data_IF_118049474702
#
_entry.id   IF_118049474702
#
_cell.length_a   1.000
_cell.length_b   1.000
_cell.length_c   1.000
_cell.angle_alpha   90.00
_cell.angle_beta   90.00
_cell.angle_gamma   90.00
#
_symmetry.space_group_name_H-M   'P 1'
#
loop_
_entity.id
_entity.type
_entity.pdbx_description
1 polymer ?
#
# COMPACT_ATOMS: atom_id res chain seq x y z
N UNK A 1 -7.97 -21.13 -14.69
CA UNK A 1 -7.65 -21.96 -13.70
C UNK A 1 -7.76 -20.49 -12.39
N UNK A 2 -7.84 -20.72 -11.71
CA UNK A 2 -8.22 -19.38 -10.37
C UNK A 2 -7.17 -19.86 -9.65
N UNK A 3 -6.40 -19.38 -8.96
CA UNK A 3 -5.12 -19.81 -7.94
C UNK A 3 -5.48 -18.92 -6.87
N UNK A 4 -5.84 -19.53 -5.80
CA UNK A 4 -5.85 -19.09 -4.50
C UNK A 4 -4.71 -18.98 -3.29
N UNK A 5 -4.65 -17.60 -3.27
CA UNK A 5 -2.99 -17.46 -2.07
C UNK A 5 -3.22 -17.76 -0.73
N UNK A 6 -4.72 -18.30 -0.02
CA UNK A 6 -4.78 -18.26 0.84
C UNK A 6 -4.76 -20.19 1.32
N UNK A 7 -5.49 -20.79 0.29
CA UNK A 7 -5.45 -22.07 0.19
C UNK A 7 -4.30 -22.64 -0.18
N UNK A 8 -3.17 -22.03 -1.00
CA UNK A 8 -1.56 -22.14 -1.17
C UNK A 8 -1.09 -21.93 -0.31
N UNK A 9 -1.36 -20.64 0.97
CA UNK A 9 -0.64 -20.71 2.13
C UNK A 9 -0.76 -22.58 3.05
N UNK A 10 -2.23 -22.51 2.97
CA UNK A 10 -3.01 -23.45 3.98
C UNK A 10 -1.99 -25.23 3.67
N UNK A 11 -1.99 -25.06 2.32
CA UNK A 11 -0.67 -26.19 1.74
C UNK A 11 0.49 -26.22 2.45
N UNK A 12 1.21 -25.20 2.13
CA UNK A 12 2.62 -24.77 2.46
C UNK A 12 2.65 -24.71 4.09
N UNK A 13 1.60 -24.20 4.78
CA UNK A 13 1.58 -24.77 6.21
C UNK A 13 1.08 -26.05 6.49
N UNK A 14 0.49 -27.07 5.99
CA UNK A 14 0.70 -28.33 6.25
C UNK A 14 1.89 -29.27 5.84
N UNK A 15 2.53 -28.57 4.91
CA UNK A 15 3.37 -29.75 4.13
C UNK A 15 4.53 -28.89 3.45
N UNK A 16 5.09 -27.87 3.66
CA UNK A 16 6.03 -27.53 2.67
C UNK A 16 6.99 -28.06 1.72
N UNK A 17 7.32 -28.15 0.15
CA UNK A 17 7.76 -28.57 -0.59
C UNK A 17 8.91 -28.78 -0.92
N UNK A 18 9.31 -27.68 -0.41
CA UNK A 18 11.00 -27.33 -0.30
C UNK A 18 11.24 -26.11 0.86
N UNK A 19 12.42 -25.43 0.68
CA UNK A 19 13.44 -24.74 1.55
C UNK A 19 12.71 -23.41 1.41
N UNK A 20 12.17 -22.64 0.09
CA UNK A 20 11.36 -21.61 0.37
C UNK A 20 10.16 -21.59 0.64
N UNK A 21 9.70 -22.57 0.61
CA UNK A 21 8.37 -23.01 1.23
C UNK A 21 8.25 -23.02 2.44
N UNK A 22 9.12 -23.75 3.45
CA UNK A 22 9.69 -23.86 4.34
C UNK A 22 10.27 -22.94 5.52
N UNK A 23 10.75 -21.53 4.20
CA UNK A 23 11.19 -20.12 4.77
C UNK A 23 9.93 -19.43 5.06
N UNK A 24 9.12 -19.62 4.04
CA UNK A 24 7.47 -18.66 4.05
C UNK A 24 6.35 -18.98 5.03
N UNK A 25 6.49 -20.48 5.51
CA UNK A 25 5.66 -21.20 6.18
C UNK A 25 6.35 -20.79 7.80
N UNK A 26 7.53 -20.56 8.04
CA UNK A 26 8.10 -20.03 9.22
C UNK A 26 8.22 -18.50 9.52
N UNK A 27 8.28 -17.41 8.29
CA UNK A 27 8.08 -16.01 8.26
C UNK A 27 6.26 -15.93 8.68
N UNK A 28 5.27 -16.76 8.06
CA UNK A 28 3.85 -16.74 8.71
C UNK A 28 3.49 -16.86 9.92
N UNK A 29 4.68 -18.07 10.50
CA UNK A 29 4.47 -18.57 12.00
C UNK A 29 5.16 -17.50 13.36
N UNK A 30 5.92 -16.81 12.61
CA UNK A 30 6.76 -15.51 13.36
C UNK A 30 5.87 -14.52 13.04
N UNK A 31 5.12 -13.86 12.20
CA UNK A 31 4.58 -12.92 12.49
C UNK A 31 3.26 -13.05 13.42
N UNK A 32 2.50 -14.19 12.90
CA UNK A 32 1.33 -14.73 13.60
C UNK A 32 1.72 -14.82 15.54
N UNK A 33 2.63 -14.85 15.61
CA UNK A 33 3.22 -14.83 16.94
C UNK A 33 3.43 -13.72 17.55
N UNK A 34 3.82 -12.91 16.92
CA UNK A 34 4.29 -11.51 17.52
C UNK A 34 2.99 -10.34 17.23
N UNK A 35 2.33 -10.66 16.11
CA UNK A 35 0.88 -9.79 15.68
C UNK A 35 -0.30 -10.33 16.30
N UNK A 36 -0.28 -11.57 16.82
CA UNK A 36 -1.41 -12.30 17.02
C UNK A 36 -2.54 -12.29 16.01
N UNK A 37 -2.13 -11.75 14.74
CA UNK A 37 -2.87 -11.96 13.60
C UNK A 37 -2.74 -13.75 12.89
N UNK A 38 -4.31 -14.15 12.87
CA UNK A 38 -4.34 -15.99 12.74
C UNK A 38 -3.61 -15.71 11.06
N UNK A 39 -2.86 -17.03 10.92
CA UNK A 39 -2.37 -17.79 9.56
C UNK A 39 -3.73 -17.77 8.49
N UNK A 40 -4.88 -17.66 9.36
CA UNK A 40 -6.03 -17.47 8.34
C UNK A 40 -5.79 -15.95 7.68
N UNK A 41 -5.39 -15.05 7.98
CA UNK A 41 -5.75 -13.73 7.41
C UNK A 41 -4.47 -13.71 6.10
N UNK A 42 -3.55 -14.17 6.15
CA UNK A 42 -2.39 -14.66 4.93
C UNK A 42 -2.57 -15.14 3.92
N UNK A 43 -2.14 -14.77 2.53
CA UNK A 43 -2.09 -15.50 1.35
C UNK A 43 -0.29 -15.61 0.93
N UNK A 44 -0.33 -16.50 -0.38
CA UNK A 44 0.79 -16.16 -0.74
C UNK A 44 0.83 -15.87 -2.08
N UNK A 45 1.37 -15.31 -2.72
CA UNK A 45 1.50 -14.39 -4.15
C UNK A 45 2.69 -14.67 -5.14
N UNK A 46 2.91 -14.12 -6.36
CA UNK A 46 3.92 -14.33 -7.43
C UNK A 46 4.29 -15.86 -7.79
N UNK A 47 5.54 -16.02 -7.25
CA UNK A 47 6.05 -17.32 -8.11
C UNK A 47 5.71 -18.70 -6.84
N UNK A 48 5.84 -18.15 -5.52
CA UNK A 48 5.15 -19.08 -4.83
C UNK A 48 3.59 -19.59 -4.93
N UNK A 49 2.76 -18.67 -5.68
CA UNK A 49 1.57 -18.86 -6.04
C UNK A 49 1.32 -19.75 -6.90
N UNK A 50 2.20 -19.57 -7.59
CA UNK A 50 2.19 -20.34 -9.12
C UNK A 50 2.80 -21.59 -8.80
N UNK A 51 3.40 -21.85 -7.94
CA UNK A 51 4.39 -23.23 -8.09
C UNK A 51 5.49 -22.83 -9.37
N UNK A 52 6.10 -22.08 -9.69
CA UNK A 52 6.83 -21.68 -10.59
C UNK A 52 8.36 -21.13 -9.83
N UNK A 53 8.21 -20.91 -8.56
CA UNK A 53 9.73 -20.65 -7.52
C UNK A 53 10.91 -21.31 -7.97
N UNK A 54 11.88 -21.06 -7.88
CA UNK A 54 13.22 -21.42 -7.72
C UNK A 54 13.68 -21.44 -5.97
N UNK A 55 13.87 -22.30 -5.73
CA UNK A 55 13.89 -21.96 -3.79
C UNK A 55 15.42 -21.41 -3.29
N UNK A 56 16.41 -21.48 -4.68
CA UNK A 56 17.60 -20.89 -4.43
C UNK A 56 17.76 -18.98 -4.85
N UNK A 57 16.63 -18.77 -5.43
CA UNK A 57 16.52 -17.18 -5.60
C UNK A 57 15.51 -16.67 -5.46
N UNK A 58 14.15 -17.29 -5.49
CA UNK A 58 12.77 -16.83 -5.62
C UNK A 58 12.41 -15.57 -4.45
N UNK A 59 11.93 -14.86 -4.16
CA UNK A 59 11.26 -14.11 -3.86
C UNK A 59 10.21 -14.24 -2.41
N UNK A 60 10.03 -14.21 -1.39
CA UNK A 60 8.66 -14.40 -0.42
C UNK A 60 7.42 -13.15 -1.18
N UNK A 61 6.49 -13.41 -1.72
CA UNK A 61 5.62 -12.59 -1.45
C UNK A 61 4.17 -12.78 -0.76
N UNK A 62 4.42 -12.04 0.22
CA UNK A 62 3.15 -12.62 1.22
C UNK A 62 1.68 -11.86 1.08
N UNK A 63 0.49 -11.61 0.85
CA UNK A 63 -0.92 -11.22 1.42
C UNK A 63 -1.32 -10.85 2.71
N UNK A 64 -2.14 -9.97 3.17
CA UNK A 64 -1.95 -10.12 4.72
C UNK A 64 -4.07 -9.29 4.18
N UNK A 65 -4.76 -9.79 4.73
CA UNK A 65 -5.89 -9.72 4.32
C UNK A 65 -6.76 -8.90 5.59
N UNK A 66 -7.44 -8.13 5.44
CA UNK A 66 -8.16 -7.55 6.74
C UNK A 66 -7.27 -6.31 7.05
N UNK A 67 -7.78 -4.93 7.54
CA UNK A 67 -7.02 -3.53 8.31
C UNK A 67 -6.69 -3.81 8.88
N UNK A 68 -7.37 -4.72 10.41
CA UNK A 68 -7.10 -4.62 11.48
C UNK A 68 -5.74 -5.48 11.37
N UNK A 69 -6.07 -6.32 10.52
CA UNK A 69 -4.86 -7.38 10.48
C UNK A 69 -3.68 -6.49 9.78
N UNK A 70 -3.60 -6.08 9.05
CA UNK A 70 -2.49 -5.32 8.13
C UNK A 70 -1.96 -4.35 9.07
N UNK A 71 -2.60 -3.36 9.94
CA UNK A 71 -2.16 -2.66 10.78
C UNK A 71 -1.23 -3.00 12.15
N UNK A 72 -2.23 -4.50 12.83
CA UNK A 72 -1.34 -5.16 13.26
C UNK A 72 0.30 -5.98 12.86
N UNK A 73 -0.06 -6.50 11.63
CA UNK A 73 1.28 -6.66 11.25
C UNK A 73 2.05 -5.74 11.02
N UNK A 74 1.76 -4.25 10.41
CA UNK A 74 2.50 -3.25 9.84
C UNK A 74 3.26 -2.51 11.54
N UNK A 75 2.34 -2.55 12.83
CA UNK A 75 2.72 -2.49 14.10
C UNK A 75 4.20 -3.58 14.37
N UNK A 76 3.99 -4.40 14.11
CA UNK A 76 5.21 -5.36 14.83
C UNK A 76 6.64 -5.38 13.78
N UNK A 77 6.32 -5.11 12.73
CA UNK A 77 7.47 -4.98 12.02
C UNK A 77 8.71 -3.89 12.32
N UNK A 78 8.41 -2.86 12.84
CA UNK A 78 9.50 -2.00 13.49
C UNK A 78 9.63 -1.99 14.88
N UNK A 79 9.32 -3.08 15.17
CA UNK A 79 9.99 -3.48 16.61
C UNK A 79 11.20 -3.84 16.83
N UNK A 80 12.01 -3.84 18.05
CA UNK A 80 13.15 -4.59 18.12
C UNK A 80 13.33 -6.08 18.11
N UNK A 81 13.59 -6.97 17.07
CA UNK A 81 13.75 -8.32 16.48
C UNK A 81 12.26 -9.02 15.69
N UNK A 82 11.48 -7.98 14.68
CA UNK A 82 10.67 -7.79 14.22
C UNK A 82 11.00 -8.35 12.83
N UNK A 83 10.15 -9.24 12.56
CA UNK A 83 10.13 -10.70 11.63
C UNK A 83 11.39 -10.16 9.95
N UNK A 84 10.79 -9.20 9.92
CA UNK A 84 11.33 -8.02 8.77
C UNK A 84 12.92 -7.14 9.16
N UNK A 85 13.69 -7.35 8.27
CA UNK A 85 15.15 -6.55 8.89
C UNK A 85 14.82 -5.58 7.64
N UNK A 86 15.57 -4.32 7.57
CA UNK A 86 15.20 -3.26 6.67
C UNK A 86 16.48 -4.02 5.45
N UNK A 87 16.11 -3.27 4.15
CA UNK A 87 17.15 -3.54 3.12
C UNK A 87 18.38 -3.37 3.28
N UNK A 88 19.16 -3.52 2.55
CA UNK A 88 21.08 -3.37 2.69
C UNK A 88 20.43 -1.85 2.22
N UNK A 89 21.75 -1.12 2.27
CA UNK A 89 21.59 0.46 2.00
C UNK A 89 21.81 0.73 0.31
N UNK A 90 22.42 -0.47 0.07
CA UNK A 90 22.91 -0.11 -1.46
C UNK A 90 21.82 -0.68 -2.40
N UNK A 91 21.30 -1.46 -1.93
CA UNK A 91 19.42 -1.83 -2.78
C UNK A 91 18.47 -0.78 -2.51
N UNK A 92 18.25 0.25 -0.76
CA UNK A 92 17.62 1.22 -0.58
C UNK A 92 17.80 2.32 -1.73
N UNK A 93 19.24 2.72 -1.62
CA UNK A 93 19.92 4.10 -2.64
C UNK A 93 19.08 3.90 -4.22
N UNK A 94 19.61 2.23 -5.00
CA UNK A 94 19.07 2.08 -5.48
C UNK A 94 17.47 2.47 -6.40
N UNK A 95 16.56 1.77 -5.61
CA UNK A 95 15.19 2.03 -5.25
C UNK A 95 14.56 3.41 -5.12
N UNK A 96 15.95 4.05 -4.56
CA UNK A 96 15.53 5.71 -4.37
C UNK A 96 15.99 6.48 -5.39
N UNK A 97 16.54 5.96 -6.32
CA UNK A 97 17.08 6.60 -7.81
C UNK A 97 16.41 6.36 -8.69
N UNK A 98 16.05 5.00 -8.77
CA UNK A 98 14.70 4.20 -9.67
C UNK A 98 13.42 4.91 -9.88
N UNK A 99 13.15 5.51 -8.27
CA UNK A 99 12.19 6.22 -8.21
C UNK A 99 11.70 7.50 -8.55
N UNK A 100 13.24 7.79 -8.11
CA UNK A 100 13.35 9.42 -8.54
C UNK A 100 13.22 10.22 -10.29
N UNK A 101 13.46 8.88 -10.81
CA UNK A 101 13.80 8.58 -12.55
C UNK A 101 12.48 8.61 -12.94
N UNK A 102 11.86 7.53 -12.44
CA UNK A 102 10.56 6.65 -13.14
C UNK A 102 9.34 8.03 -12.92
N UNK A 103 9.39 8.79 -11.81
CA UNK A 103 8.21 9.15 -11.35
C UNK A 103 8.54 11.28 -11.41
N UNK A 104 10.19 11.59 -11.62
CA UNK A 104 10.48 13.11 -11.57
C UNK A 104 9.85 13.57 -10.44
N UNK A 105 10.25 12.93 -9.08
CA UNK A 105 10.48 13.20 -7.63
C UNK A 105 11.26 13.62 -7.10
N UNK A 106 11.69 14.82 -6.58
CA UNK A 106 12.95 15.38 -5.60
C UNK A 106 13.63 14.19 -5.00
N UNK A 107 14.70 14.27 -4.89
CA UNK A 107 15.38 13.64 -3.34
C UNK A 107 14.54 13.55 -1.57
N UNK A 108 14.10 14.67 -1.62
CA UNK A 108 13.28 14.80 -0.12
C UNK A 108 12.14 13.75 -0.38
N UNK A 109 11.37 14.37 -1.55
CA UNK A 109 10.20 13.66 -1.50
C UNK A 109 10.43 11.57 -1.76
N UNK A 110 11.42 11.41 -2.52
CA UNK A 110 11.47 9.81 -3.00
C UNK A 110 11.89 9.43 -1.13
N UNK A 111 12.77 10.35 -0.32
CA UNK A 111 12.78 9.81 0.38
C UNK A 111 11.73 9.86 2.07
N UNK A 112 10.98 10.81 1.71
CA UNK A 112 9.79 10.76 2.45
C UNK A 112 9.01 9.11 2.32
N UNK A 113 8.81 8.72 1.12
CA UNK A 113 7.83 7.30 0.29
C UNK A 113 8.88 6.60 0.78
N UNK A 114 10.43 6.67 1.04
CA UNK A 114 11.34 5.24 1.07
C UNK A 114 10.96 5.69 3.14
N UNK A 115 10.71 6.04 3.69
CA UNK A 115 10.56 6.39 4.87
C UNK A 115 9.37 5.60 5.43
N UNK A 116 8.27 5.56 4.59
CA UNK A 116 6.98 5.24 4.89
C UNK A 116 6.74 3.43 4.34
N UNK A 117 7.75 2.95 3.54
CA UNK A 117 7.44 1.95 3.00
C UNK A 117 8.08 0.82 3.92
N UNK A 118 6.95 0.21 5.03
CA UNK A 118 7.22 -1.02 5.94
C UNK A 118 6.78 -2.33 5.08
N UNK A 119 6.66 -2.30 3.90
CA UNK A 119 6.03 -3.96 3.04
C UNK A 119 7.08 -4.26 2.64
N UNK A 120 8.45 -4.19 2.42
CA UNK A 120 9.53 -4.77 1.79
C UNK A 120 10.85 -4.59 2.47
N UNK A 121 10.94 -6.21 2.78
CA UNK A 121 12.62 -6.22 3.88
C UNK A 121 12.73 -7.73 3.71
N UNK A 122 13.64 -7.86 4.58
CA UNK A 122 14.49 -9.45 4.43
C UNK A 122 14.24 -9.93 5.69
N UNK A 123 14.00 -10.97 5.50
CA UNK A 123 13.58 -12.46 6.22
C UNK A 123 14.77 -13.60 5.90
N UNK A 124 15.70 -13.54 7.01
CA UNK A 124 16.98 -14.41 7.00
C UNK A 124 17.57 -14.69 5.42
N UNK A 125 17.53 -13.00 5.28
CA UNK A 125 18.39 -12.67 4.06
C UNK A 125 17.65 -13.61 2.56
N UNK A 126 16.59 -13.52 2.76
CA UNK A 126 15.05 -13.73 1.33
C UNK A 126 14.77 -12.49 1.41
N UNK A 127 14.43 -11.69 0.48
CA UNK A 127 13.37 -10.92 0.09
C UNK A 127 12.22 -11.32 0.38
N UNK A 128 11.42 -10.23 1.21
CA UNK A 128 9.85 -10.30 1.69
C UNK A 128 9.14 -9.21 1.31
N UNK A 129 8.52 -9.38 0.38
CA UNK A 129 7.15 -8.22 -0.32
C UNK A 129 6.06 -8.82 0.12
N UNK A 130 5.34 -7.68 0.95
CA UNK A 130 3.82 -7.71 2.06
C UNK A 130 3.27 -6.59 1.31
N UNK A 131 1.65 -8.06 0.53
CA UNK A 131 0.69 -7.10 0.09
C UNK A 131 -0.02 -7.18 0.70
N UNK A 132 -0.91 -5.72 1.29
CA UNK A 132 -2.19 -5.43 2.35
C UNK A 132 -3.10 -5.31 1.07
N UNK A 133 -4.23 -6.12 1.93
CA UNK A 133 -5.65 -6.13 1.09
C UNK A 133 -6.49 -6.35 1.79
N UNK A 134 -8.00 -6.19 1.16
CA UNK A 134 -8.84 -5.76 2.00
C UNK A 134 -9.64 -7.23 2.09
N UNK A 135 -10.43 -7.57 3.28
CA UNK A 135 -10.97 -8.71 3.58
C UNK A 135 -12.33 -9.01 2.66
N UNK A 136 -12.79 -10.21 2.73
CA UNK A 136 -14.22 -10.00 1.88
C UNK A 136 -15.17 -9.10 2.42
N UNK A 137 -15.36 -8.97 3.60
CA UNK A 137 -16.41 -8.59 4.26
C UNK A 137 -15.94 -6.84 4.39
N UNK A 138 -14.99 -6.47 4.43
CA UNK A 138 -14.78 -5.04 3.95
C UNK A 138 -14.82 -4.24 2.79
N UNK A 139 -15.55 -5.37 1.62
CA UNK A 139 -15.67 -4.78 0.11
C UNK A 139 -17.38 -4.46 0.06
N UNK A 140 -17.62 -3.48 0.55
CA UNK A 140 -18.81 -3.20 0.47
C UNK A 140 -19.47 -2.41 -0.66
N UNK A 141 -18.15 -2.27 -1.93
CA UNK A 141 -18.93 -1.77 -3.27
C UNK A 141 -18.56 -2.11 -4.27
N UNK A 142 -18.83 -3.02 -5.16
CA UNK A 142 -19.65 -3.87 -6.12
C UNK A 142 -18.87 -2.83 -7.39
N UNK A 143 -18.57 -3.98 -8.98
CA UNK A 143 -18.02 -2.49 -9.57
C UNK A 143 -19.21 -1.93 -10.41
N UNK A 144 -19.21 -1.27 -10.56
CA UNK A 144 -20.15 -0.58 -11.35
C UNK A 144 -21.56 0.18 -10.39
N UNK A 145 -21.75 -0.03 -8.83
CA UNK A 145 -22.51 0.56 -7.99
C UNK A 145 -22.08 2.18 -7.87
N UNK A 146 -21.47 2.93 -8.39
CA UNK A 146 -20.97 4.28 -8.07
C UNK A 146 -20.59 4.66 -9.82
N UNK A 147 -21.28 4.07 -10.96
CA UNK A 147 -20.87 4.78 -11.91
C UNK A 147 -20.29 6.66 -11.94
N UNK A 148 -19.29 6.80 -12.59
CA UNK A 148 -18.77 8.06 -12.73
C UNK A 148 -18.58 8.69 -14.23
N UNK A 149 -18.18 9.77 -14.21
CA UNK A 149 -17.88 9.89 -15.72
C UNK A 149 -16.65 11.25 -15.60
N UNK A 150 -15.75 10.77 -16.60
CA UNK A 150 -14.23 11.45 -16.04
C UNK A 150 -14.51 12.61 -16.68
N UNK A 151 -14.07 14.01 -16.30
CA UNK A 151 -14.41 15.31 -16.22
C UNK A 151 -12.87 16.08 -16.84
N UNK A 152 -12.04 15.21 -16.89
CA UNK A 152 -11.06 15.84 -17.31
C UNK A 152 -9.08 15.80 -16.36
N UNK A 153 -7.86 15.90 -16.39
CA UNK A 153 -6.85 16.20 -15.28
C UNK A 153 -7.23 17.37 -14.62
N UNK A 154 -6.50 17.15 -13.67
CA UNK A 154 -6.92 18.80 -12.44
C UNK A 154 -5.75 18.45 -11.59
N UNK A 155 -5.27 18.97 -11.17
CA UNK A 155 -4.51 19.90 -9.75
C UNK A 155 -5.21 20.09 -8.78
N UNK A 156 -4.72 19.35 -7.17
CA UNK A 156 -5.56 19.79 -6.38
C UNK A 156 -5.02 20.02 -4.78
N UNK A 157 -5.38 20.50 -4.25
CA UNK A 157 -4.84 20.90 -2.53
C UNK A 157 -5.81 20.49 -1.86
N UNK A 158 -5.49 19.52 -0.88
CA UNK A 158 -6.72 19.30 0.27
C UNK A 158 -5.95 18.70 1.68
N UNK A 159 -7.07 18.83 2.56
CA UNK A 159 -6.55 18.04 3.79
C UNK A 159 -7.01 16.77 4.17
N UNK A 160 -6.34 15.46 4.22
CA UNK A 160 -6.45 14.07 4.47
C UNK A 160 -7.30 13.79 5.69
N UNK A 161 -8.82 13.44 5.60
CA UNK A 161 -9.45 13.18 6.77
C UNK A 161 -9.41 11.59 7.14
N UNK A 162 -9.76 10.98 6.28
CA UNK A 162 -9.71 9.50 6.27
C UNK A 162 -8.62 8.48 5.73
N UNK A 163 -8.01 7.89 6.18
CA UNK A 163 -6.58 6.67 5.71
C UNK A 163 -7.22 5.22 5.84
N UNK A 164 -8.37 4.81 5.68
CA UNK A 164 -8.76 3.91 6.55
C UNK A 164 -8.71 3.16 4.95
N UNK A 165 -8.51 3.33 3.97
CA UNK A 165 -7.87 2.51 2.53
C UNK A 165 -6.87 2.86 2.07
N UNK A 166 -6.24 3.57 2.28
CA UNK A 166 -4.49 4.40 1.94
C UNK A 166 -3.81 3.33 1.94
N UNK A 167 -3.84 2.30 2.64
CA UNK A 167 -2.81 1.44 3.17
C UNK A 167 -3.00 0.35 1.28
N UNK A 168 -4.31 0.16 1.01
CA UNK A 168 -4.60 -0.85 -0.13
C UNK A 168 -4.40 -0.38 -1.62
N UNK A 169 -4.53 -1.22 -2.43
CA UNK A 169 -5.10 -0.88 -4.19
C UNK A 169 -6.27 -1.02 -4.93
N UNK A 170 -6.89 -0.22 -5.22
CA UNK A 170 -6.57 1.25 -5.01
C UNK A 170 -6.51 1.70 -3.90
N UNK A 171 -5.74 2.54 -3.38
CA UNK A 171 -5.83 3.44 -1.87
C UNK A 171 -6.83 4.68 -1.95
N UNK A 172 -7.34 4.76 -1.01
CA UNK A 172 -8.33 5.50 -1.16
C UNK A 172 -8.25 6.70 0.53
N UNK A 173 -8.21 7.90 -0.38
CA UNK A 173 -7.91 9.14 0.64
C UNK A 173 -9.41 9.60 0.81
N UNK A 174 -9.82 10.19 1.41
CA UNK A 174 -11.40 10.77 1.95
C UNK A 174 -10.53 12.51 2.40
N UNK A 175 -11.09 12.97 1.61
CA UNK A 175 -10.17 14.40 1.47
C UNK A 175 -11.43 15.59 2.68
N UNK A 176 -10.96 16.74 2.90
CA UNK A 176 -12.10 17.91 3.24
C UNK A 176 -10.82 19.26 2.84
N UNK A 177 -12.16 20.56 2.19
CA UNK A 177 -11.12 21.22 1.93
C UNK A 177 -10.65 21.63 0.57
N UNK A 178 -11.20 20.70 0.18
CA UNK A 178 -10.25 20.15 -1.75
C UNK A 178 -10.59 21.84 -2.29
N UNK A 179 -9.46 22.45 -3.00
CA UNK A 179 -9.01 23.16 -3.93
C UNK A 179 -9.01 23.01 -5.56
N UNK A 180 -9.46 22.91 -6.23
CA UNK A 180 -8.31 22.63 -7.79
C UNK A 180 -7.75 24.05 -7.96
N UNK A 181 -6.37 23.63 -8.41
CA UNK A 181 -5.37 24.59 -8.59
C UNK A 181 -5.14 24.82 -10.15
N UNK A 182 -5.48 23.59 -10.93
CA UNK A 182 -6.07 23.54 -12.58
C UNK A 182 -6.83 22.47 -12.43
N UNK A 183 -7.30 22.75 -13.85
CA UNK A 183 -8.36 21.94 -14.54
C UNK A 183 -10.05 22.38 -14.35
N UNK A 184 -10.65 21.43 -14.31
CA UNK A 184 -11.97 21.60 -14.23
C UNK A 184 -12.56 21.91 -12.46
N UNK A 185 -13.23 22.62 -12.64
CA UNK A 185 -13.90 22.91 -11.01
C UNK A 185 -15.07 21.69 -10.67
N UNK A 186 -14.05 21.02 -9.22
CA UNK A 186 -15.05 20.02 -8.98
C UNK A 186 -14.93 19.90 -7.63
N UNK A 187 -16.65 19.26 -6.98
CA UNK A 187 -16.52 19.09 -5.21
C UNK A 187 -15.56 17.94 -4.94
N UNK A 188 -14.42 17.16 -4.82
CA UNK A 188 -13.38 16.24 -4.67
C UNK A 188 -13.83 16.43 -2.88
N UNK A 189 -14.25 14.64 -3.09
CA UNK A 189 -14.46 14.02 -1.85
C UNK A 189 -13.36 13.15 -1.14
N UNK A 190 -12.86 12.65 -2.47
CA UNK A 190 -11.69 11.29 -2.34
C UNK A 190 -10.69 11.60 -3.39
N UNK A 191 -9.58 11.41 -2.91
CA UNK A 191 -8.48 10.73 -4.08
C UNK A 191 -8.21 9.03 -4.02
N UNK A 192 -8.53 8.61 -5.14
CA UNK A 192 -8.12 7.43 -5.41
C UNK A 192 -6.95 7.22 -6.08
N UNK A 193 -6.23 5.80 -5.85
CA UNK A 193 -4.60 5.66 -5.91
C UNK A 193 -4.61 4.76 -6.35
N UNK A 194 -3.96 4.85 -7.82
CA UNK A 194 -4.07 3.20 -8.80
C UNK A 194 -2.47 3.24 -8.97
N UNK A 195 -1.60 3.57 -8.11
CA UNK A 195 0.11 3.42 -8.36
C UNK A 195 0.29 3.81 -6.72
N UNK A 196 0.85 1.99 -6.58
CA UNK A 196 1.66 2.02 -5.24
C UNK A 196 2.26 2.16 -4.68
N UNK A 197 3.17 2.76 -5.39
CA UNK A 197 4.12 4.16 -4.71
C UNK A 197 3.43 5.43 -3.72
N UNK A 198 1.92 5.71 -3.90
CA UNK A 198 1.92 6.67 -3.28
C UNK A 198 0.58 6.06 -2.35
N UNK A 199 0.13 5.16 -2.18
CA UNK A 199 -0.63 3.92 -1.28
C UNK A 199 0.41 4.29 0.28
N UNK A 200 -0.55 4.35 1.31
CA UNK A 200 0.14 4.66 2.53
C UNK A 200 0.67 6.04 2.84
N UNK A 201 0.86 6.54 1.95
CA UNK A 201 1.67 7.59 2.29
C UNK A 201 1.29 9.10 3.19
N UNK A 202 0.53 9.39 3.53
CA UNK A 202 -0.70 10.72 3.87
C UNK A 202 -1.23 9.96 5.48
N UNK A 203 -1.07 10.94 6.31
CA UNK A 203 -1.95 10.83 7.37
C UNK A 203 -3.01 11.32 7.76
N UNK A 204 -4.24 10.98 8.81
CA UNK A 204 -5.20 12.32 8.67
C UNK A 204 -4.79 13.64 9.17
N UNK A 205 -5.37 14.27 8.58
CA UNK A 205 -4.77 15.81 9.14
C UNK A 205 -3.45 16.41 8.16
N UNK A 206 -2.98 15.53 7.47
CA UNK A 206 -1.99 15.57 6.37
C UNK A 206 -2.41 16.63 5.24
N UNK A 207 -1.86 17.77 4.99
CA UNK A 207 -2.15 18.81 3.73
C UNK A 207 -1.49 17.73 2.13
N UNK A 208 -2.22 17.49 1.37
CA UNK A 208 -2.02 16.60 0.39
C UNK A 208 -1.59 17.73 -1.26
N UNK A 209 -0.94 17.94 -2.24
CA UNK A 209 -1.29 17.68 -3.51
C UNK A 209 -1.16 16.93 -4.64
N UNK A 210 -2.16 16.52 -5.04
CA UNK A 210 -2.46 15.78 -5.98
C UNK A 210 -2.55 16.10 -7.16
N UNK A 211 -2.12 15.42 -8.44
CA UNK A 211 -2.51 15.62 -9.38
C UNK A 211 -2.87 14.45 -10.37
N UNK A 212 -4.19 14.66 -10.80
CA UNK A 212 -4.86 13.07 -11.53
C UNK A 212 -5.87 13.41 -12.75
N UNK A 213 -7.27 12.53 -12.62
CA UNK A 213 -8.63 12.58 -13.53
C UNK A 213 -9.32 12.99 -12.67
N UNK A 214 -10.08 13.92 -13.22
CA UNK A 214 -11.41 14.05 -11.99
C UNK A 214 -12.38 12.87 -13.17
N UNK A 215 -13.18 12.44 -11.78
CA UNK A 215 -14.22 11.57 -12.13
C UNK A 215 -15.42 12.03 -11.14
N UNK A 216 -16.99 12.12 -12.14
CA UNK A 216 -17.63 12.81 -11.18
C UNK A 216 -19.19 11.52 -11.10
N UNK A 217 -19.94 11.98 -10.04
CA UNK A 217 -21.07 10.70 -10.20
C UNK A 217 -22.10 11.40 -10.29
N UNK A 218 -23.62 10.78 -11.04
CA UNK A 218 -24.58 11.14 -11.21
C UNK A 218 -25.14 11.99 -9.61
N UNK A 219 -24.93 11.89 -8.37
CA UNK A 219 -24.80 12.56 -7.88
C UNK A 219 -24.08 14.11 -7.16
N UNK A 220 -23.01 13.96 -8.44
CA UNK A 220 -22.64 15.36 -8.64
C UNK A 220 -21.18 15.14 -7.36
N UNK A 221 -20.91 14.10 -6.62
CA UNK A 221 -19.54 13.96 -5.97
C UNK A 221 -18.78 13.42 -6.63
N UNK A 222 -17.53 14.35 -6.13
CA UNK A 222 -16.18 13.99 -7.22
C UNK A 222 -15.13 13.72 -6.70
N UNK A 223 -14.24 12.27 -7.38
CA UNK A 223 -13.08 12.23 -6.56
C UNK A 223 -12.15 12.44 -7.73
N UNK A 224 -10.64 12.30 -7.01
CA UNK A 224 -9.90 12.61 -8.22
C UNK A 224 -8.57 11.34 -8.49
N UNK A 225 -8.32 10.68 -9.63
CA UNK A 225 -8.06 9.25 -9.68
C UNK A 225 -6.36 9.82 -10.19
N UNK A 226 -6.12 9.21 -9.42
CA UNK A 226 -3.93 8.98 -9.68
C UNK A 226 -3.97 7.68 -9.92
N UNK A 227 -2.50 7.69 -10.80
CA UNK A 227 -2.26 6.25 -11.79
C UNK A 227 -3.15 6.02 -13.21
N UNK A 228 -4.29 7.24 -13.68
CA UNK A 228 -4.74 6.67 -14.78
C UNK A 228 -3.95 7.39 -16.09
N UNK A 229 -3.84 6.02 -16.75
CA UNK A 229 -3.45 6.21 -17.96
C UNK A 229 -3.83 8.01 -19.15
N UNK A 230 -5.12 8.49 -18.63
CA UNK A 230 -5.39 9.53 -18.96
C UNK A 230 -4.72 11.24 -18.74
N UNK A 231 -3.69 10.68 -17.91
CA UNK A 231 -2.68 11.88 -17.05
C UNK A 231 -1.57 11.63 -17.35
N UNK A 232 -1.10 12.61 -18.19
CA UNK A 232 0.41 12.01 -18.72
C UNK A 232 1.44 12.03 -17.12
N UNK A 233 2.22 11.00 -16.95
CA UNK A 233 3.12 10.15 -16.14
C UNK A 233 2.44 9.63 -15.17
N UNK A 234 0.50 9.57 -15.25
CA UNK A 234 0.12 8.58 -14.50
C UNK A 234 -0.35 9.55 -13.27
N UNK A 235 -0.38 10.92 -13.23
CA UNK A 235 -0.37 11.88 -11.92
C UNK A 235 0.29 11.79 -10.82
N UNK A 236 0.70 12.26 -10.06
CA UNK A 236 1.31 12.09 -8.17
C UNK A 236 0.69 12.50 -7.49
N UNK A 237 0.89 12.46 -6.16
CA UNK A 237 0.71 12.82 -4.88
C UNK A 237 1.74 13.44 -4.14
N UNK A 238 1.44 13.94 -3.78
CA UNK A 238 2.54 14.88 -2.38
C UNK A 238 2.12 15.41 -1.03
N UNK A 239 2.88 15.10 0.07
CA UNK A 239 1.96 15.63 1.36
C UNK A 239 3.05 17.18 0.94
N UNK A 240 2.26 17.55 1.23
CA UNK A 240 2.97 19.61 1.22
C UNK A 240 3.26 19.60 2.84
N UNK A 241 2.70 19.47 4.07
CA UNK A 241 2.59 19.45 5.39
C UNK A 241 1.80 18.31 6.28
N UNK A 242 2.62 17.71 7.26
CA UNK A 242 2.24 17.20 7.66
C UNK A 242 1.48 17.51 8.78
N UNK A 243 0.41 16.89 9.42
CA UNK A 243 -0.44 17.13 10.92
C UNK A 243 0.58 17.23 11.78
N UNK A 244 0.95 18.49 12.68
CA UNK A 244 1.41 18.20 14.35
C UNK A 244 1.22 16.77 14.88
N UNK A 245 2.31 16.39 15.20
CA UNK A 245 2.43 14.63 15.74
C UNK A 245 1.56 14.92 17.21
N UNK A 246 0.17 13.99 17.53
CA UNK A 246 0.11 14.21 18.49
C UNK A 246 0.81 13.05 19.26
N UNK A 247 1.84 13.51 19.97
CA UNK A 247 2.63 12.70 20.49
C UNK A 247 1.87 12.26 21.56
N UNK A 248 2.09 10.89 21.85
CA UNK A 248 1.75 10.25 23.13
C UNK A 248 2.96 10.64 24.33
N UNK A 249 2.21 10.21 25.65
CA UNK A 249 2.79 11.09 26.54
C UNK A 249 4.03 10.29 26.43
N UNK A 250 4.99 11.06 26.58
CA UNK A 250 6.52 10.63 27.05
C UNK A 250 6.77 9.17 28.33
N UNK A 251 7.14 8.10 28.33
CA UNK A 251 7.10 7.60 29.38
C UNK A 251 7.80 8.55 30.27
N UNK A 252 7.14 8.57 31.90
CA UNK A 252 7.59 8.98 32.91
C UNK A 252 8.72 7.87 33.75
#
# INVERSE_FOLDING_TARGET
>A
RHYRPEARLQEILAGPADSLEAEARDLVSGLTAVSGVPAAAFGVTGSILLGLHNPAFSDIDLIVYGRAEVERVRATLGEAGGALVPLPPERRAAWRRETAERFGLSPDEVAYLDRRRWNYGLFRGRYVSIHPTRAEDEITEGYGDRPSSPCGPATIAARVTDVADAGFLPAVYKVADATVEDGPPAAIEEVVVFEALFAGMADPGDRILARGQVEVDAAGRGRLVVGSAAVEGGGTLRVLASAPSRAGPAPG
#
